data_IF_806010176809
#
_entry.id   IF_806010176809
#
_cell.length_a   1.000
_cell.length_b   1.000
_cell.length_c   1.000
_cell.angle_alpha   90.00
_cell.angle_beta   90.00
_cell.angle_gamma   90.00
#
_symmetry.space_group_name_H-M   'P 1'
#
loop_
_entity.id
_entity.type
_entity.pdbx_description
1 polymer ?
#
# COMPACT_ATOMS: atom_id res chain seq x y z
N UNK A 1 -85.83 -26.83 -33.33
CA UNK A 1 -86.28 -25.32 -32.81
C UNK A 1 -85.51 -24.82 -31.60
N UNK A 2 -84.44 -24.11 -32.21
CA UNK A 2 -84.36 -22.93 -31.48
C UNK A 2 -84.44 -23.00 -29.84
N UNK A 3 -83.83 -22.77 -28.90
CA UNK A 3 -83.87 -21.48 -28.94
C UNK A 3 -82.41 -20.99 -27.93
N UNK A 4 -80.98 -20.04 -28.36
CA UNK A 4 -80.47 -19.70 -27.71
C UNK A 4 -81.07 -18.62 -26.54
N UNK A 5 -80.22 -18.61 -25.58
CA UNK A 5 -79.99 -17.26 -24.91
C UNK A 5 -78.85 -17.46 -23.81
N UNK A 6 -77.96 -16.26 -24.74
CA UNK A 6 -76.75 -15.85 -23.57
C UNK A 6 -76.92 -14.84 -22.54
N UNK A 7 -76.98 -14.92 -21.41
CA UNK A 7 -76.87 -13.96 -20.20
C UNK A 7 -75.52 -13.26 -19.72
N UNK A 8 -74.65 -12.54 -20.28
CA UNK A 8 -73.62 -11.70 -19.39
C UNK A 8 -74.03 -11.54 -18.04
N UNK A 9 -73.32 -11.77 -17.67
CA UNK A 9 -73.61 -11.18 -16.05
C UNK A 9 -72.30 -10.89 -15.24
N UNK A 10 -72.19 -9.36 -15.34
CA UNK A 10 -71.25 -8.80 -14.61
C UNK A 10 -71.26 -8.93 -13.00
N UNK A 11 -70.13 -9.26 -12.39
CA UNK A 11 -69.69 -9.52 -11.06
C UNK A 11 -68.27 -9.25 -11.02
N UNK A 12 -67.89 -7.83 -10.90
CA UNK A 12 -66.97 -7.28 -9.92
C UNK A 12 -66.98 -8.08 -8.74
N UNK A 13 -65.62 -8.47 -7.74
CA UNK A 13 -65.68 -8.56 -6.20
C UNK A 13 -64.45 -9.13 -5.96
N UNK A 14 -63.50 -8.01 -5.36
CA UNK A 14 -62.57 -8.51 -4.54
C UNK A 14 -61.18 -9.26 -5.21
N UNK A 15 -60.72 -7.91 -5.62
CA UNK A 15 -58.93 -7.84 -5.40
C UNK A 15 -58.80 -8.10 -3.80
N UNK A 16 -58.17 -9.77 -3.30
CA UNK A 16 -57.48 -9.40 -1.88
C UNK A 16 -56.48 -9.39 -2.20
N UNK A 17 -55.67 -7.52 -2.47
CA UNK A 17 -54.47 -7.34 -2.18
C UNK A 17 -53.67 -8.15 -1.02
N UNK A 18 -52.78 -8.87 -1.00
CA UNK A 18 -52.04 -9.63 0.39
C UNK A 18 -51.07 -7.93 0.55
N UNK A 19 -51.82 -6.74 0.57
CA UNK A 19 -50.31 -6.11 1.68
C UNK A 19 -49.74 -6.27 2.04
N UNK A 20 -48.55 -6.92 1.85
CA UNK A 20 -47.40 -7.33 2.99
C UNK A 20 -47.20 -5.90 3.38
N UNK A 21 -46.92 -5.40 4.48
CA UNK A 21 -46.66 -4.21 4.69
C UNK A 21 -44.95 -4.52 4.71
N UNK A 22 -44.35 -4.26 3.69
CA UNK A 22 -42.70 -4.23 3.90
C UNK A 22 -41.83 -3.88 4.68
N UNK A 23 -41.80 -4.43 5.99
CA UNK A 23 -40.84 -3.99 6.96
C UNK A 23 -40.04 -3.93 5.96
N UNK A 24 -39.05 -2.58 5.64
CA UNK A 24 -38.06 -2.67 5.25
C UNK A 24 -36.61 -3.18 6.27
N UNK A 25 -36.15 -3.85 6.08
CA UNK A 25 -35.03 -4.71 6.78
C UNK A 25 -34.11 -3.63 7.82
N UNK A 26 -34.47 -3.55 9.07
CA UNK A 26 -33.56 -2.53 9.82
C UNK A 26 -32.15 -2.68 9.47
N UNK A 27 -31.65 -2.25 8.95
CA UNK A 27 -30.06 -2.41 8.43
C UNK A 27 -29.05 -2.33 9.69
N UNK A 28 -28.66 -3.17 10.62
CA UNK A 28 -28.14 -3.48 11.34
C UNK A 28 -26.79 -2.47 10.76
N UNK A 29 -25.71 -1.97 11.39
CA UNK A 29 -24.93 -1.42 11.02
C UNK A 29 -23.88 -2.23 10.99
N UNK A 30 -23.34 -2.26 9.46
CA UNK A 30 -22.43 -3.07 9.22
C UNK A 30 -20.85 -3.04 9.99
N UNK A 31 -20.62 -3.56 10.99
CA UNK A 31 -19.49 -3.59 12.04
C UNK A 31 -18.82 -4.92 11.28
N UNK A 32 -17.16 -4.43 11.90
CA UNK A 32 -16.09 -5.52 11.58
C UNK A 32 -16.29 -7.09 11.79
N UNK A 33 -16.87 -6.84 12.62
CA UNK A 33 -17.69 -8.48 12.90
C UNK A 33 -18.76 -9.06 12.25
N UNK A 34 -19.64 -8.83 11.45
CA UNK A 34 -20.25 -9.20 10.84
C UNK A 34 -20.12 -9.22 9.33
N UNK A 35 -18.85 -9.12 9.03
CA UNK A 35 -18.40 -9.18 7.68
C UNK A 35 -17.73 -10.43 7.23
N UNK A 36 -17.54 -11.29 6.33
CA UNK A 36 -16.99 -12.15 6.19
C UNK A 36 -15.60 -12.06 5.89
N UNK A 37 -14.82 -13.21 6.55
CA UNK A 37 -13.45 -13.41 7.20
C UNK A 37 -12.63 -12.31 5.96
N UNK A 38 -13.07 -12.62 4.72
CA UNK A 38 -11.94 -12.34 3.31
C UNK A 38 -12.22 -11.12 3.14
N UNK A 39 -13.47 -10.48 3.66
CA UNK A 39 -13.53 -9.09 3.59
C UNK A 39 -12.75 -8.43 4.67
N UNK A 40 -13.35 -9.22 5.91
CA UNK A 40 -12.63 -8.14 7.08
C UNK A 40 -10.71 -8.67 6.74
N UNK A 41 -10.45 -9.97 6.58
CA UNK A 41 -8.90 -9.67 5.86
C UNK A 41 -8.48 -8.93 5.50
N UNK A 42 -9.08 -8.07 4.21
CA UNK A 42 -8.88 -7.31 3.04
C UNK A 42 -8.52 -5.79 3.63
N UNK A 43 -9.73 -5.50 5.05
CA UNK A 43 -9.83 -4.26 5.50
C UNK A 43 -8.14 -4.06 6.15
N UNK A 44 -8.57 -5.39 6.99
CA UNK A 44 -6.89 -5.29 7.82
C UNK A 44 -5.91 -4.78 7.27
N UNK A 45 -5.54 -5.92 5.99
CA UNK A 45 -4.34 -5.52 5.12
C UNK A 45 -4.43 -4.11 4.67
N UNK A 46 -5.64 -3.48 4.35
CA UNK A 46 -5.39 -1.98 3.94
C UNK A 46 -5.19 -0.94 5.40
N UNK A 47 -5.41 -1.37 6.76
CA UNK A 47 -4.79 -0.24 7.59
C UNK A 47 -3.54 -1.08 8.27
N UNK A 48 -3.09 -2.01 8.03
CA UNK A 48 -1.58 -2.53 8.20
C UNK A 48 -0.85 -2.03 7.16
N UNK A 49 -1.15 -1.50 5.75
CA UNK A 49 -0.69 -1.37 4.36
C UNK A 49 -0.47 0.40 4.67
N UNK A 50 -1.67 1.28 5.60
CA UNK A 50 -1.36 2.64 5.41
C UNK A 50 -0.48 2.87 6.76
N UNK A 51 -0.21 2.20 8.13
CA UNK A 51 0.46 2.30 8.86
C UNK A 51 1.88 1.86 8.32
N UNK A 52 2.34 0.94 7.31
CA UNK A 52 3.64 0.97 6.95
C UNK A 52 3.71 2.25 5.99
N UNK A 53 3.14 2.25 5.23
CA UNK A 53 3.52 3.92 4.70
C UNK A 53 3.42 4.67 5.68
N UNK A 54 2.78 5.02 6.50
CA UNK A 54 3.41 6.07 7.70
C UNK A 54 4.78 5.85 8.58
N UNK A 55 4.93 4.37 8.89
CA UNK A 55 6.51 4.04 9.30
C UNK A 55 7.02 4.83 8.42
N UNK A 56 7.29 3.77 6.82
CA UNK A 56 8.54 4.21 5.79
C UNK A 56 8.54 5.84 5.93
N UNK A 57 7.37 6.91 6.09
CA UNK A 57 7.40 8.29 5.72
C UNK A 57 8.25 8.82 7.20
N UNK A 58 7.68 8.15 8.54
CA UNK A 58 8.88 8.76 9.76
C UNK A 58 10.43 8.09 9.53
N UNK A 59 10.36 7.07 8.92
CA UNK A 59 11.76 6.91 8.51
C UNK A 59 12.53 7.88 7.89
N UNK A 60 11.87 7.96 6.63
CA UNK A 60 12.84 9.11 5.80
C UNK A 60 12.85 10.21 5.78
N UNK A 61 11.66 10.78 6.96
CA UNK A 61 11.95 12.05 7.22
C UNK A 61 12.59 12.07 8.29
N UNK A 62 13.42 11.13 8.89
CA UNK A 62 13.87 11.54 10.38
C UNK A 62 15.56 11.30 9.85
N UNK A 63 16.39 12.24 10.17
CA UNK A 63 17.61 12.40 9.83
C UNK A 63 18.73 11.00 10.02
N UNK A 64 19.63 10.56 9.39
CA UNK A 64 19.96 9.47 10.16
C UNK A 64 20.93 8.78 11.32
N UNK A 65 21.13 9.80 12.05
CA UNK A 65 21.86 9.87 13.19
C UNK A 65 21.05 9.62 14.18
N UNK A 66 19.02 10.04 14.35
CA UNK A 66 18.36 9.53 14.58
C UNK A 66 17.49 8.44 14.49
N UNK A 67 18.28 7.54 13.63
CA UNK A 67 17.48 6.22 12.42
C UNK A 67 17.82 5.12 14.12
N UNK A 68 18.51 5.69 15.34
CA UNK A 68 18.49 4.37 16.41
C UNK A 68 17.50 5.03 17.62
N UNK A 69 16.90 6.41 17.34
CA UNK A 69 15.92 6.82 18.20
C UNK A 69 14.86 5.90 18.38
N UNK A 70 14.33 5.66 19.74
CA UNK A 70 13.42 4.50 20.32
C UNK A 70 12.13 4.85 19.32
N UNK A 71 11.73 6.02 19.08
CA UNK A 71 10.78 6.34 18.11
C UNK A 71 10.48 5.52 16.71
N UNK A 72 11.72 5.55 16.56
CA UNK A 72 12.25 4.91 14.83
C UNK A 72 12.57 3.94 15.12
N UNK A 73 13.16 2.98 15.86
CA UNK A 73 13.16 1.66 16.47
C UNK A 73 11.77 1.13 15.81
N UNK A 74 10.79 1.49 16.71
CA UNK A 74 9.20 1.42 16.72
C UNK A 74 8.48 0.77 15.39
N UNK A 75 8.86 2.05 14.73
CA UNK A 75 8.61 1.75 12.73
C UNK A 75 9.35 1.06 12.26
N UNK A 76 10.67 1.00 12.41
CA UNK A 76 11.46 -0.25 11.83
C UNK A 76 11.20 -1.56 11.81
N UNK A 77 10.80 -1.73 13.30
CA UNK A 77 10.06 -3.12 13.46
C UNK A 77 8.29 -3.06 12.88
N UNK A 78 7.49 -2.41 12.56
CA UNK A 78 6.51 -2.52 12.63
C UNK A 78 6.53 -2.55 10.97
N UNK A 79 7.48 -1.78 10.58
CA UNK A 79 7.93 -1.81 8.83
C UNK A 79 8.28 -3.42 8.52
N UNK A 80 9.28 -3.59 9.00
CA UNK A 80 9.73 -4.97 8.68
C UNK A 80 8.92 -6.19 9.04
N UNK A 81 8.04 -6.33 9.69
CA UNK A 81 7.05 -7.31 9.94
C UNK A 81 5.84 -7.23 8.99
N UNK A 82 5.82 -5.91 8.60
CA UNK A 82 4.60 -6.01 7.43
C UNK A 82 5.32 -6.22 6.39
N UNK A 83 6.39 -5.80 5.72
CA UNK A 83 7.39 -6.40 4.64
C UNK A 83 7.65 -8.21 4.77
N UNK A 84 7.54 -8.58 5.44
CA UNK A 84 7.54 -9.88 5.97
C UNK A 84 6.61 -10.55 5.67
N UNK A 85 5.42 -10.26 6.65
CA UNK A 85 3.97 -10.92 6.12
C UNK A 85 2.86 -10.02 5.04
N UNK A 86 3.37 -9.37 4.27
CA UNK A 86 2.63 -8.85 2.86
C UNK A 86 2.12 -9.77 2.11
N UNK A 87 0.87 -9.97 1.73
CA UNK A 87 0.33 -11.59 1.21
C UNK A 87 1.06 -11.03 -0.60
N UNK A 88 0.44 -9.58 -0.53
CA UNK A 88 0.72 -8.80 -1.95
C UNK A 88 1.90 -8.31 -2.84
N UNK A 89 3.17 -8.16 -1.45
CA UNK A 89 4.07 -7.49 -1.95
C UNK A 89 5.54 -8.49 -1.95
N UNK A 90 6.33 -8.50 -2.38
CA UNK A 90 7.59 -9.80 -1.99
C UNK A 90 9.16 -8.90 -2.20
N UNK A 91 9.37 -7.94 -1.40
CA UNK A 91 10.53 -7.27 -0.89
C UNK A 91 12.30 -7.91 -1.06
N UNK A 92 12.78 -8.05 -2.25
CA UNK A 92 13.87 -8.50 -2.10
C UNK A 92 14.95 -7.08 -2.67
N UNK A 93 15.90 -6.84 -1.77
CA UNK A 93 17.02 -5.97 -1.72
C UNK A 93 17.99 -6.77 -2.77
N UNK A 94 18.37 -6.31 -3.63
CA UNK A 94 19.28 -6.48 -4.45
C UNK A 94 21.00 -6.46 -4.36
N UNK A 95 21.38 -6.81 -4.93
CA UNK A 95 23.34 -6.16 -5.44
C UNK A 95 23.61 -5.10 -4.94
N UNK A 96 22.63 -3.93 -5.78
CA UNK A 96 23.20 -2.64 -5.64
C UNK A 96 23.41 -2.02 -4.57
N UNK A 97 22.58 -3.17 -3.52
CA UNK A 97 22.42 -2.38 -1.39
C UNK A 97 24.38 -2.19 -1.39
N UNK A 98 24.95 -3.05 -1.98
CA UNK A 98 26.57 -2.46 -2.01
C UNK A 98 26.99 -0.95 -2.08
N UNK A 99 26.17 -0.36 -2.78
CA UNK A 99 26.88 1.16 -2.53
C UNK A 99 26.82 1.55 -1.51
N UNK A 100 25.93 0.95 -0.04
CA UNK A 100 26.22 1.60 1.22
C UNK A 100 27.45 1.34 2.18
N UNK A 101 28.41 0.26 1.07
CA UNK A 101 29.46 0.01 1.86
C UNK A 101 29.13 -0.44 3.16
N UNK A 102 29.67 -0.41 4.38
CA UNK A 102 29.46 -0.48 5.54
C UNK A 102 28.47 0.07 6.86
N UNK A 103 27.36 1.47 5.78
CA UNK A 103 26.46 1.84 6.33
C UNK A 103 25.26 1.01 7.11
N UNK A 104 25.43 0.56 7.53
CA UNK A 104 23.57 0.03 8.30
C UNK A 104 22.49 0.25 8.26
N UNK A 105 22.83 1.88 8.57
CA UNK A 105 21.42 2.53 8.75
C UNK A 105 21.33 2.73 7.66
N UNK A 106 21.56 2.95 6.51
CA UNK A 106 20.94 3.70 5.35
C UNK A 106 20.18 2.51 4.62
N UNK A 107 21.01 0.93 5.18
CA UNK A 107 19.42 -0.24 4.72
C UNK A 107 18.23 -0.15 4.95
N UNK A 108 18.02 0.42 6.73
CA UNK A 108 16.28 0.97 6.61
C UNK A 108 16.07 1.81 5.65
N UNK A 109 16.40 3.19 5.73
CA UNK A 109 16.60 3.93 4.73
C UNK A 109 15.64 3.23 3.65
N UNK A 110 16.98 2.18 2.65
CA UNK A 110 16.05 1.52 1.87
C UNK A 110 14.75 1.00 1.38
N UNK A 111 14.92 0.27 2.49
CA UNK A 111 13.72 -0.85 3.01
C UNK A 111 12.52 0.37 3.36
N UNK A 112 12.48 1.18 3.66
CA UNK A 112 11.12 2.41 4.07
C UNK A 112 10.79 3.22 2.99
N UNK A 113 12.02 3.31 1.89
CA UNK A 113 12.17 3.99 0.51
C UNK A 113 10.96 2.55 -0.37
N UNK A 114 11.58 1.45 -0.42
CA UNK A 114 11.33 0.55 -1.12
C UNK A 114 9.45 0.13 -0.76
N UNK A 115 8.78 -0.19 0.79
CA UNK A 115 8.25 0.07 0.94
C UNK A 115 7.29 1.14 0.67
N UNK A 116 7.44 2.26 0.95
CA UNK A 116 6.84 3.58 0.51
C UNK A 116 6.48 3.54 -1.00
N UNK A 117 7.50 3.45 -1.65
CA UNK A 117 7.80 3.67 -3.43
C UNK A 117 6.69 2.75 -3.96
N UNK A 118 7.00 1.01 -3.14
CA UNK A 118 6.13 -0.08 -3.87
C UNK A 118 4.39 0.09 -3.63
N UNK A 119 3.77 0.62 -1.78
CA UNK A 119 2.61 1.10 -1.26
C UNK A 119 2.50 1.86 -2.28
N UNK A 120 2.95 3.23 -3.01
CA UNK A 120 2.16 4.30 -3.90
C UNK A 120 1.95 4.02 -5.26
N UNK A 121 3.38 2.71 -5.81
CA UNK A 121 2.86 2.43 -7.22
C UNK A 121 2.16 0.94 -7.01
N UNK A 122 1.16 0.45 -6.57
CA UNK A 122 0.79 -0.87 -6.13
C UNK A 122 0.61 -1.37 -7.99
N UNK A 123 -0.14 -0.87 -9.18
CA UNK A 123 -0.11 -1.86 -10.07
C UNK A 123 1.46 -1.71 -10.75
N UNK A 124 2.25 -0.92 -10.39
CA UNK A 124 3.80 -1.49 -11.11
C UNK A 124 4.57 -2.24 -10.05
N UNK A 125 3.77 -2.74 -8.96
CA UNK A 125 4.98 -3.85 -7.57
C UNK A 125 5.19 -4.90 -8.30
N UNK A 126 4.74 -5.71 -9.83
CA UNK A 126 5.17 -6.56 -10.26
C UNK A 126 6.30 -6.23 -11.06
N UNK A 127 6.83 -4.97 -11.22
CA UNK A 127 7.90 -4.74 -12.12
C UNK A 127 9.34 -4.72 -11.04
N UNK A 128 9.99 -5.04 -11.21
CA UNK A 128 11.20 -5.22 -10.39
C UNK A 128 12.54 -3.93 -10.90
N UNK A 129 12.41 -3.82 -11.92
CA UNK A 129 13.39 -2.68 -12.42
C UNK A 129 12.54 -1.26 -12.03
N UNK A 130 11.48 -1.35 -12.10
CA UNK A 130 10.43 0.26 -11.27
C UNK A 130 10.86 0.54 -10.54
N UNK A 131 10.24 -0.85 -9.59
CA UNK A 131 10.60 -0.32 -8.14
C UNK A 131 11.98 -0.27 -7.94
N UNK A 132 12.60 -0.56 -8.58
CA UNK A 132 14.20 -0.53 -7.65
C UNK A 132 15.07 0.88 -8.18
N UNK A 133 13.98 1.41 -9.39
CA UNK A 133 14.43 2.49 -9.63
C UNK A 133 13.92 3.79 -8.63
N UNK A 134 12.81 3.56 -8.51
CA UNK A 134 11.92 4.61 -7.73
C UNK A 134 12.38 4.14 -6.35
N UNK A 135 12.55 2.95 -5.80
CA UNK A 135 13.13 3.21 -4.65
C UNK A 135 14.47 3.76 -4.79
N UNK A 136 15.75 4.08 -5.58
CA UNK A 136 16.53 4.09 -5.58
C UNK A 136 16.53 5.89 -6.04
N UNK A 137 15.83 6.40 -6.08
CA UNK A 137 15.54 7.82 -6.42
C UNK A 137 14.96 8.23 -4.94
N UNK A 138 14.38 7.48 -4.17
CA UNK A 138 14.04 8.13 -3.41
C UNK A 138 15.12 8.19 -2.09
N UNK A 139 16.03 7.32 -2.52
CA UNK A 139 17.38 7.03 -1.09
C UNK A 139 18.40 8.39 -1.98
N UNK A 140 18.87 8.28 -2.98
CA UNK A 140 18.95 9.34 -3.13
C UNK A 140 19.09 10.72 -2.91
N UNK A 141 17.81 11.31 -3.00
CA UNK A 141 17.15 12.40 -2.62
C UNK A 141 17.34 12.36 -1.20
N UNK A 142 17.20 11.05 -0.06
CA UNK A 142 17.20 11.25 1.19
C UNK A 142 18.88 11.64 1.77
N UNK A 143 19.76 10.84 0.40
CA UNK A 143 21.43 10.98 0.63
C UNK A 143 21.94 12.92 0.50
N UNK A 144 21.39 13.34 -0.56
CA UNK A 144 21.23 14.06 -1.39
C UNK A 144 20.62 15.55 -0.06
N UNK A 145 19.29 15.58 0.62
CA UNK A 145 19.33 16.12 1.66
C UNK A 145 20.29 16.07 2.69
N UNK A 146 20.55 17.84 2.96
CA UNK A 146 21.89 17.94 3.87
C UNK A 146 21.41 17.83 5.55
N UNK A 147 19.76 18.24 5.60
CA UNK A 147 19.32 18.25 6.79
C UNK A 147 19.32 16.77 7.15
N UNK A 148 19.39 15.76 6.32
CA UNK A 148 19.81 14.04 6.79
C UNK A 148 20.71 13.90 7.14
N UNK A 149 21.93 14.97 7.13
CA UNK A 149 23.16 14.51 7.63
C UNK A 149 24.07 13.45 7.81
N UNK A 150 23.78 12.74 6.50
CA UNK A 150 24.18 11.63 5.69
C UNK A 150 25.83 11.44 5.70
N UNK A 151 26.62 10.83 6.51
CA UNK A 151 28.30 10.73 6.04
C UNK A 151 28.57 10.44 4.18
N UNK A 152 29.16 10.84 3.47
CA UNK A 152 29.83 11.30 2.41
C UNK A 152 30.50 10.03 1.72
N UNK A 153 30.24 8.97 1.33
CA UNK A 153 31.32 8.06 0.90
C UNK A 153 31.30 8.67 -0.74
N UNK A 154 32.58 8.33 -1.55
CA UNK A 154 32.79 8.87 -2.58
C UNK A 154 31.32 7.93 -3.90
N UNK A 155 31.34 6.59 -3.20
CA UNK A 155 30.39 5.62 -4.02
C UNK A 155 28.41 6.37 -3.71
N UNK A 156 28.60 7.11 -2.38
CA UNK A 156 27.36 7.79 -2.25
C UNK A 156 26.81 9.48 -2.79
N UNK A 157 28.52 9.73 -3.35
CA UNK A 157 28.48 11.09 -3.88
C UNK A 157 28.46 10.77 -5.78
N UNK A 158 29.06 10.02 -5.90
CA UNK A 158 28.15 9.18 -7.52
C UNK A 158 26.91 8.94 -7.73
N UNK A 159 26.19 7.87 -6.66
CA UNK A 159 24.91 7.82 -6.49
C UNK A 159 24.00 9.25 -6.50
N UNK A 160 23.98 10.29 -5.98
CA UNK A 160 23.92 11.52 -5.97
C UNK A 160 24.07 12.58 -7.01
N UNK A 161 25.41 12.58 -7.83
CA UNK A 161 25.29 12.96 -9.28
C UNK A 161 24.50 12.50 -9.96
N UNK A 162 24.67 10.68 -10.39
CA UNK A 162 23.92 10.06 -11.38
C UNK A 162 22.13 10.67 -10.90
N UNK A 163 21.33 10.92 -9.79
CA UNK A 163 20.19 11.29 -9.32
C UNK A 163 19.99 12.47 -10.09
N UNK A 164 20.95 13.81 -9.52
CA UNK A 164 20.68 14.86 -10.01
C UNK A 164 20.95 15.48 -11.46
N UNK A 165 21.89 14.32 -12.20
CA UNK A 165 21.64 14.31 -13.84
C UNK A 165 20.86 13.40 -14.46
N UNK A 166 20.11 13.17 -13.81
CA UNK A 166 18.92 11.54 -14.35
C UNK A 166 19.84 10.77 -15.08
N UNK A 167 20.87 10.22 -14.51
CA UNK A 167 21.22 8.94 -15.31
C UNK A 167 21.80 7.91 -13.79
N UNK A 168 20.84 7.58 -13.21
CA UNK A 168 20.69 6.79 -12.01
C UNK A 168 20.34 5.69 -12.52
N UNK A 169 19.35 5.19 -13.37
CA UNK A 169 19.52 4.07 -14.18
C UNK A 169 21.00 3.42 -14.69
N UNK A 170 21.38 4.55 -15.27
CA UNK A 170 22.45 3.57 -15.95
C UNK A 170 23.77 3.62 -14.67
N UNK A 171 23.59 4.64 -13.49
CA UNK A 171 24.24 4.02 -12.19
C UNK A 171 24.41 2.76 -12.55
N UNK A 172 22.91 2.60 -11.99
CA UNK A 172 22.66 1.48 -11.23
C UNK A 172 22.91 0.02 -11.87
N UNK A 173 22.65 0.08 -13.32
CA UNK A 173 23.25 -0.80 -14.02
C UNK A 173 24.73 -1.62 -14.07
N UNK A 174 25.64 -0.52 -13.43
CA UNK A 174 27.00 -1.05 -13.36
C UNK A 174 27.74 -1.33 -11.91
N UNK A 175 26.51 -1.27 -11.44
CA UNK A 175 27.17 -2.04 -9.88
C UNK A 175 27.14 -2.86 -9.32
#
# INVERSE_FOLDING_TARGET
MKKLILTMGFLCLISSGYCQSLQLPVIEPVTLESLPAAVSKSIELKDFEKAALQASDFIISSPIDDLNNEEVKASKGYLLGWMQDSPDFNFAPDHTIAIFEDNNLLMWTYMACMAKFTIENKDQSGNPDFIKLGTWELVAGYIDNPGNNVPRTDKLNQLCDAYKSKQLSAFLENQ
#
